data_IF_546962157462
#
_entry.id   IF_546962157462
#
_cell.length_a   1.000
_cell.length_b   1.000
_cell.length_c   1.000
_cell.angle_alpha   90.00
_cell.angle_beta   90.00
_cell.angle_gamma   90.00
#
_symmetry.space_group_name_H-M   'P 1'
#
loop_
_entity.id
_entity.type
_entity.pdbx_description
1 polymer ?
#
# COMPACT_ATOMS: atom_id res chain seq x y z
N UNK A 1 -6.10 -0.38 -7.13
CA UNK A 1 -5.30 -1.34 -7.47
C UNK A 1 -3.86 -1.32 -5.90
N UNK A 2 -3.51 -2.50 -5.88
CA UNK A 2 -2.30 -2.54 -4.52
C UNK A 2 -1.92 -1.87 -4.62
N UNK A 3 -1.14 -1.76 -3.74
CA UNK A 3 0.28 -0.98 -3.14
C UNK A 3 1.61 -2.03 -4.05
N UNK A 4 1.34 -3.52 -4.06
CA UNK A 4 2.69 -3.52 -4.39
C UNK A 4 2.82 -4.25 -6.24
N UNK A 5 1.30 -4.19 -6.36
CA UNK A 5 1.26 -4.13 -7.79
C UNK A 5 1.78 -2.87 -8.69
N UNK A 6 1.23 -1.56 -8.10
CA UNK A 6 1.91 -0.36 -8.80
C UNK A 6 3.45 -0.08 -8.20
N UNK A 7 3.59 -0.59 -7.27
CA UNK A 7 5.35 -0.93 -6.57
C UNK A 7 5.81 -1.68 -8.04
N UNK A 8 5.05 -3.08 -8.14
CA UNK A 8 5.79 -3.77 -9.31
C UNK A 8 6.03 -2.90 -10.45
N UNK A 9 4.97 -2.23 -11.02
CA UNK A 9 5.01 -1.75 -12.26
C UNK A 9 5.75 -0.27 -12.42
N UNK A 10 6.23 0.13 -11.24
CA UNK A 10 6.80 1.81 -10.93
C UNK A 10 8.26 1.11 -10.93
N UNK A 11 8.67 0.14 -10.47
CA UNK A 11 10.12 -0.05 -10.03
C UNK A 11 10.04 -0.35 -8.39
N UNK A 12 9.50 1.24 -7.53
CA UNK A 12 9.56 1.21 -6.56
C UNK A 12 8.21 1.59 -5.36
N UNK A 13 7.95 1.64 -3.88
CA UNK A 13 7.31 2.10 -3.39
C UNK A 13 6.99 3.67 -3.48
N UNK A 14 8.47 4.06 -3.44
CA UNK A 14 8.85 5.50 -3.19
C UNK A 14 8.48 6.68 -4.45
N UNK A 15 7.97 5.84 -5.72
CA UNK A 15 7.17 6.29 -6.65
C UNK A 15 5.65 6.47 -6.73
N UNK A 16 5.54 6.11 -5.75
CA UNK A 16 3.47 5.80 -5.44
C UNK A 16 3.06 7.19 -4.72
N UNK A 17 1.47 7.58 -5.11
CA UNK A 17 1.69 8.53 -3.94
C UNK A 17 0.32 7.87 -3.05
N UNK A 18 -0.21 8.59 -2.02
CA UNK A 18 -1.71 7.63 -1.34
C UNK A 18 -2.76 7.74 -1.85
N UNK A 19 -2.70 8.99 -2.61
CA UNK A 19 -4.22 8.74 -3.17
C UNK A 19 -4.38 7.82 -4.49
N UNK A 20 -3.76 6.87 -4.91
CA UNK A 20 -3.51 5.91 -5.92
C UNK A 20 -3.63 4.61 -5.64
N UNK A 21 -3.42 4.67 -4.63
CA UNK A 21 -4.04 3.26 -3.19
C UNK A 21 -4.88 3.18 -2.16
N UNK A 22 -5.23 4.24 -1.67
CA UNK A 22 -6.16 4.45 -1.15
C UNK A 22 -7.89 5.06 -1.43
N UNK A 23 -8.15 3.77 -1.19
CA UNK A 23 -9.91 3.96 -1.48
C UNK A 23 -10.66 4.41 -0.51
N UNK A 24 -11.90 4.97 -0.88
CA UNK A 24 -12.97 5.21 0.26
C UNK A 24 -13.95 3.77 0.22
N UNK A 25 -13.84 3.78 1.38
CA UNK A 25 -15.22 2.01 2.07
C UNK A 25 -16.26 2.50 2.47
N UNK A 26 -17.14 1.92 3.03
CA UNK A 26 -18.19 1.87 3.81
C UNK A 26 -18.33 2.80 4.68
N UNK A 27 -18.80 3.80 4.87
CA UNK A 27 -18.85 4.65 5.82
C UNK A 27 -17.70 5.63 6.15
N UNK A 28 -17.29 6.28 4.99
CA UNK A 28 -15.75 6.57 5.14
C UNK A 28 -14.81 5.64 5.58
N UNK A 29 -14.90 4.56 6.14
CA UNK A 29 -13.27 4.06 6.09
C UNK A 29 -12.48 4.12 4.54
N UNK A 30 -11.24 4.40 4.99
CA UNK A 30 -10.33 4.90 4.18
C UNK A 30 -9.68 2.54 4.28
N UNK A 31 -9.43 2.51 2.87
CA UNK A 31 -9.47 1.19 2.92
C UNK A 31 -8.04 1.23 1.74
N UNK A 32 -7.02 0.59 2.02
CA UNK A 32 -5.83 0.10 1.39
C UNK A 32 -5.52 -1.55 1.01
N UNK A 33 -5.43 -1.60 -0.10
CA UNK A 33 -5.04 -3.41 -0.06
C UNK A 33 -3.29 -3.37 -0.89
N UNK A 34 -2.92 -3.64 0.01
CA UNK A 34 -1.34 -4.16 0.16
C UNK A 34 -0.65 -4.76 -0.84
N UNK A 35 -1.43 -5.83 -1.25
CA UNK A 35 -1.34 -7.27 -2.48
C UNK A 35 -0.47 -8.16 -1.84
N UNK A 36 0.42 -9.07 -2.83
CA UNK A 36 1.13 -10.00 -2.25
C UNK A 36 2.31 -9.82 -3.51
N UNK A 37 3.59 -10.89 -2.79
CA UNK A 37 4.78 -11.54 -4.53
C UNK A 37 3.57 -12.23 -4.97
N UNK A 38 4.61 -12.20 -6.74
CA UNK A 38 3.96 -13.35 -7.43
C UNK A 38 4.07 -14.94 -6.35
N UNK A 39 3.18 -15.91 -6.44
CA UNK A 39 3.61 -17.05 -5.65
C UNK A 39 5.05 -17.87 -5.94
N UNK A 40 5.18 -17.98 -5.17
CA UNK A 40 6.92 -18.81 -5.13
C UNK A 40 7.88 -17.56 -5.29
N UNK A 41 7.53 -16.08 -5.95
CA UNK A 41 8.91 -15.34 -5.56
C UNK A 41 8.89 -14.48 -4.21
N UNK A 42 8.13 -14.45 -3.13
CA UNK A 42 8.45 -13.95 -2.18
C UNK A 42 7.93 -13.96 -0.73
N UNK A 43 8.04 -13.38 0.72
CA UNK A 43 7.16 -13.47 1.37
C UNK A 43 6.04 -12.95 1.61
N UNK A 44 4.69 -13.19 1.80
CA UNK A 44 3.85 -12.11 2.21
C UNK A 44 4.19 -11.30 3.28
N UNK A 45 4.67 -11.80 4.79
CA UNK A 45 4.71 -10.91 5.58
C UNK A 45 5.71 -9.57 4.87
N UNK A 46 6.76 -9.98 4.85
CA UNK A 46 7.77 -8.81 3.68
C UNK A 46 6.92 -7.82 2.61
N UNK A 47 5.52 -8.58 1.93
CA UNK A 47 5.12 -7.05 1.32
C UNK A 47 3.97 -6.68 2.29
N UNK A 48 3.51 -7.17 3.51
CA UNK A 48 2.63 -6.43 4.62
C UNK A 48 3.31 -5.36 4.88
N UNK A 49 5.06 -5.42 5.73
CA UNK A 49 5.66 -4.45 6.10
C UNK A 49 6.59 -3.48 4.99
N UNK A 50 6.73 -3.91 3.91
CA UNK A 50 6.71 -3.01 2.98
C UNK A 50 5.30 -1.93 2.57
N UNK A 51 4.22 -2.27 2.30
CA UNK A 51 2.70 -1.26 2.27
C UNK A 51 2.66 -0.59 3.83
N UNK A 52 3.08 -1.48 4.90
CA UNK A 52 2.98 -0.96 6.10
C UNK A 52 4.03 0.62 6.35
N UNK A 53 4.72 0.45 5.43
CA UNK A 53 6.03 1.55 5.92
C UNK A 53 5.91 2.64 5.20
N UNK A 54 5.45 2.24 3.90
CA UNK A 54 4.89 3.47 3.04
C UNK A 54 3.60 3.63 3.32
N UNK A 55 2.96 3.33 4.22
CA UNK A 55 1.64 4.27 4.61
C UNK A 55 2.34 5.31 5.41
N UNK A 56 3.12 4.60 6.31
CA UNK A 56 3.70 5.70 7.65
C UNK A 56 4.44 6.67 7.01
N UNK A 57 5.08 6.44 6.11
CA UNK A 57 6.50 7.25 5.39
C UNK A 57 5.11 8.76 4.47
N UNK A 58 3.91 8.12 3.67
CA UNK A 58 2.88 9.18 2.92
C UNK A 58 2.36 9.66 3.85
N UNK A 59 2.27 9.31 5.01
CA UNK A 59 1.27 10.12 6.60
C UNK A 59 0.00 9.61 6.39
N UNK A 60 0.18 8.75 6.14
CA UNK A 60 -1.71 7.89 5.59
C UNK A 60 -2.18 7.97 7.36
N UNK A 61 -1.36 8.12 8.16
CA UNK A 61 -2.15 7.89 9.95
C UNK A 61 -1.90 9.36 10.51
N UNK A 62 -1.15 10.46 9.64
CA UNK A 62 -1.56 12.08 10.55
C UNK A 62 -2.82 12.65 9.95
N UNK A 63 -3.10 12.88 11.35
CA UNK A 63 -4.59 14.11 11.27
C UNK A 63 -5.94 13.11 11.50
N UNK A 64 -5.90 11.54 11.75
CA UNK A 64 -7.15 10.91 12.34
C UNK A 64 -6.70 11.03 13.81
N UNK A 65 -7.76 12.09 14.04
CA UNK A 65 -8.27 12.32 15.44
C UNK A 65 -9.79 12.14 15.52
#
# INVERSE_FOLDING_TARGET
TTVLHLAAERGTVEDIELDEVVIPGYDNVLCVESGGPEPGVGCAGRGIITAINFLEEEGAYENLD
#
